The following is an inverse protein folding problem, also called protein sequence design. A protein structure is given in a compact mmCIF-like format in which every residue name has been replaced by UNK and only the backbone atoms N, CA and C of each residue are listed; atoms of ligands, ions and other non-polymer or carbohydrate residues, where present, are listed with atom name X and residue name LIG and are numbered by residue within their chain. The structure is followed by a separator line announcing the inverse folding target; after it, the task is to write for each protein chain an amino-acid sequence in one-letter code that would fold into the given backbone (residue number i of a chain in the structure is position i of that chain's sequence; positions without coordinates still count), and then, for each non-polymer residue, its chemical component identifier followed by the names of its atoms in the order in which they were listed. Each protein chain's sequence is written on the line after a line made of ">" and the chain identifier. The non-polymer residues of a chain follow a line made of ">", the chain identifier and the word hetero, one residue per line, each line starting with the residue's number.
data_IF_331105665074
#
_entry.id   IF_331105665074
#
_cell.length_a   1.000
_cell.length_b   1.000
_cell.length_c   1.000
_cell.angle_alpha   90.00
_cell.angle_beta   90.00
_cell.angle_gamma   90.00
#
_symmetry.space_group_name_H-M   'P 1'
#
loop_
_entity.id
_entity.type
_entity.pdbx_description
1 polymer ?
#
# COMPACT_ATOMS: atom_id res chain seq x y z
N UNK A 1 26.44 0.92 7.69
CA UNK A 1 26.04 0.89 6.86
C UNK A 1 24.88 -0.06 6.29
N UNK A 2 23.88 1.05 6.09
CA UNK A 2 22.09 -0.37 6.05
C UNK A 2 22.29 -0.56 4.75
N UNK A 3 21.93 -2.04 4.37
CA UNK A 3 21.93 -2.88 3.14
C UNK A 3 20.77 -2.06 2.22
N UNK A 4 20.77 -1.27 1.32
CA UNK A 4 20.05 -0.78 0.25
C UNK A 4 19.43 -1.81 -0.26
N UNK A 5 18.05 -1.99 -0.31
CA UNK A 5 17.63 -3.14 -0.81
C UNK A 5 17.09 -2.50 -2.18
N UNK A 6 17.57 -3.73 -3.20
CA UNK A 6 16.80 -3.42 -4.57
C UNK A 6 15.61 -3.45 -4.96
N UNK A 7 15.25 -2.76 -5.66
CA UNK A 7 13.85 -1.91 -5.72
C UNK A 7 12.55 -3.51 -6.16
N UNK A 8 13.19 -4.40 -6.78
CA UNK A 8 12.11 -5.98 -6.56
C UNK A 8 12.30 -6.54 -4.93
N UNK A 9 13.42 -6.11 -4.63
CA UNK A 9 13.10 -7.04 -2.70
C UNK A 9 12.52 -5.91 -2.24
N UNK A 10 12.30 -5.01 -2.53
CA UNK A 10 11.75 -3.82 -2.01
C UNK A 10 9.93 -4.12 -2.18
N UNK A 11 9.45 -4.66 -3.10
CA UNK A 11 8.12 -4.80 -3.50
C UNK A 11 7.84 -5.97 -2.96
N UNK A 12 8.97 -6.91 -3.20
CA UNK A 12 8.32 -8.36 -2.67
C UNK A 12 8.20 -8.52 -1.14
N UNK A 13 8.89 -7.83 -0.31
CA UNK A 13 9.22 -7.46 0.86
C UNK A 13 7.73 -6.56 1.26
N UNK A 14 7.02 -5.68 0.96
CA UNK A 14 6.11 -5.27 1.07
C UNK A 14 4.66 -6.08 0.55
N UNK A 15 4.93 -6.74 -0.95
CA UNK A 15 3.72 -7.93 -1.41
C UNK A 15 3.73 -8.85 0.18
N UNK A 16 4.90 -9.20 0.36
CA UNK A 16 4.71 -10.54 1.36
C UNK A 16 3.93 -10.17 3.05
N UNK A 17 4.18 -8.86 2.90
CA UNK A 17 3.01 -8.26 4.42
C UNK A 17 1.10 -8.71 4.07
N UNK A 18 1.53 -8.08 2.73
CA UNK A 18 -0.57 -8.58 2.51
C UNK A 18 -0.86 -9.53 2.41
N UNK A 19 0.01 -10.79 2.09
CA UNK A 19 0.22 -12.01 1.73
C UNK A 19 0.04 -12.70 3.26
N UNK A 20 0.99 -12.16 4.47
CA UNK A 20 1.13 -12.76 5.43
C UNK A 20 -0.49 -12.09 6.62
N UNK A 21 -1.06 -11.80 5.69
CA UNK A 21 -2.13 -10.71 6.62
C UNK A 21 -3.48 -11.46 5.37
N UNK A 22 -3.15 -12.23 4.96
CA UNK A 22 -4.18 -12.97 3.89
C UNK A 22 -5.23 -11.78 2.97
N UNK A 23 -4.79 -10.83 2.90
CA UNK A 23 -5.10 -9.91 2.17
C UNK A 23 -5.37 -10.23 0.58
N UNK A 24 -6.12 -10.01 -0.60
CA UNK A 24 -6.35 -10.34 -1.76
C UNK A 24 -5.74 -9.15 -2.89
N UNK A 25 -4.70 -8.89 -3.36
CA UNK A 25 -3.92 -7.79 -3.84
C UNK A 25 -4.82 -8.04 -5.52
N UNK A 26 -5.18 -6.87 -5.64
CA UNK A 26 -5.50 -6.51 -7.31
C UNK A 26 -5.12 -5.50 -8.29
N UNK A 27 -4.31 -5.34 -9.45
CA UNK A 27 -3.80 -4.51 -10.00
C UNK A 27 -5.01 -3.98 -11.23
N UNK A 28 -5.68 -3.12 -10.70
CA UNK A 28 -6.76 -2.29 -11.52
C UNK A 28 -6.31 -1.93 -12.98
N UNK A 29 -6.68 -1.94 -14.30
CA UNK A 29 -6.28 -1.13 -15.18
C UNK A 29 -6.82 0.15 -15.02
N UNK A 30 -7.66 0.45 -14.36
CA UNK A 30 -7.33 1.62 -14.15
C UNK A 30 -9.02 2.57 -12.85
N UNK A 31 -8.50 3.10 -12.13
CA UNK A 31 -9.08 3.53 -10.99
C UNK A 31 -10.03 5.05 -11.16
N UNK A 32 -10.76 4.70 -11.45
CA UNK A 32 -11.97 5.90 -11.35
C UNK A 32 -13.11 6.20 -9.81
N UNK A 33 -12.06 6.96 -8.90
CA UNK A 33 -13.27 7.04 -7.98
C UNK A 33 -13.59 8.50 -7.49
N UNK A 34 -14.42 8.79 -7.28
CA UNK A 34 -15.14 10.25 -6.68
C UNK A 34 -14.47 11.10 -5.73
N UNK A 35 -14.19 10.25 -4.80
CA UNK A 35 -13.46 11.08 -3.79
C UNK A 35 -12.30 9.61 -3.21
N UNK A 36 -10.89 10.65 -2.79
CA UNK A 36 -9.90 9.74 -2.23
C UNK A 36 -9.14 10.35 -0.79
N UNK A 37 -8.63 9.77 -0.53
CA UNK A 37 -8.04 9.77 0.74
C UNK A 37 -7.27 9.14 1.27
N UNK A 38 -5.94 9.84 1.19
CA UNK A 38 -3.93 9.38 1.70
C UNK A 38 -4.06 9.23 2.88
N UNK A 39 -4.04 7.86 3.33
CA UNK A 39 -4.15 7.63 4.97
C UNK A 39 -2.65 8.06 5.34
N UNK A 40 -1.53 8.03 4.74
CA UNK A 40 -0.20 8.08 5.01
C UNK A 40 0.80 7.92 3.55
N UNK A 41 1.71 8.30 3.62
CA UNK A 41 2.57 8.22 2.66
C UNK A 41 4.18 7.74 3.44
N UNK A 42 4.91 6.90 2.96
CA UNK A 42 6.57 7.04 3.55
C UNK A 42 7.65 6.49 2.46
N UNK A 43 8.41 6.88 2.61
CA UNK A 43 9.67 6.29 2.13
C UNK A 43 10.27 5.51 2.16
N UNK A 44 10.29 4.02 1.24
CA UNK A 44 11.28 2.43 2.10
C UNK A 44 12.50 2.80 0.99
N UNK A 45 13.73 2.86 1.31
CA UNK A 45 14.58 3.08 0.45
C UNK A 45 16.03 1.78 1.40
N UNK A 46 15.56 1.46 2.36
CA UNK A 46 16.80 0.66 2.92
C UNK A 46 16.31 -0.25 4.69
N UNK A 47 16.84 -0.95 5.11
CA UNK A 47 16.34 -1.69 5.61
C UNK A 47 15.72 -1.26 7.43
N UNK A 48 16.67 0.09 7.39
CA UNK A 48 15.98 0.85 8.82
C UNK A 48 14.52 1.13 8.61
N UNK A 49 14.15 1.85 7.44
CA UNK A 49 12.68 1.98 6.58
C UNK A 49 11.51 1.10 7.27
N UNK A 50 11.70 -0.34 7.36
CA UNK A 50 11.48 -1.71 7.14
C UNK A 50 10.24 -1.46 8.71
N UNK A 51 10.84 -1.06 9.55
CA UNK A 51 10.09 -0.76 11.00
C UNK A 51 8.80 -0.36 10.54
N UNK A 52 9.03 0.68 9.94
CA UNK A 52 7.95 2.22 10.20
C UNK A 52 6.94 1.73 8.88
N UNK A 53 7.57 1.37 7.63
CA UNK A 53 6.88 0.65 6.74
C UNK A 53 5.92 -0.39 7.36
N UNK A 54 6.07 -1.52 7.75
CA UNK A 54 5.40 -2.63 8.25
C UNK A 54 4.61 -1.75 9.11
N UNK A 55 4.78 -0.65 9.93
CA UNK A 55 3.51 -0.21 10.84
C UNK A 55 2.07 0.30 10.19
N UNK A 56 2.93 1.32 9.03
CA UNK A 56 1.90 1.94 8.25
C UNK A 56 1.28 0.76 7.26
N UNK A 57 1.45 -0.35 6.53
CA UNK A 57 0.70 -1.42 6.09
C UNK A 57 -0.09 -2.05 6.95
N UNK A 58 0.67 -2.19 8.00
CA UNK A 58 -0.46 -2.62 9.31
C UNK A 58 -1.56 -2.24 9.77
N UNK A 59 -1.35 -0.59 10.13
CA UNK A 59 -2.58 0.22 10.47
C UNK A 59 -3.82 -0.16 8.92
N UNK A 60 -2.89 0.63 7.92
CA UNK A 60 -3.75 0.51 6.63
C UNK A 60 -4.69 -0.78 6.26
N UNK A 61 -3.99 -2.18 7.04
CA UNK A 61 -4.91 -3.40 6.89
C UNK A 61 -5.54 -3.28 7.67
N UNK A 62 -5.29 -2.96 9.02
CA UNK A 62 -6.12 -3.06 10.01
C UNK A 62 -7.53 -2.21 9.65
N UNK A 63 -7.28 -1.31 9.30
CA UNK A 63 -7.98 0.07 8.74
C UNK A 63 -9.44 -0.55 7.46
N UNK A 64 -8.92 -1.02 6.51
CA UNK A 64 -9.53 -1.65 5.55
C UNK A 64 -10.44 -3.14 5.96
N UNK A 65 -9.64 -3.54 6.81
CA UNK A 65 -10.45 -5.06 7.49
C UNK A 65 -10.26 -6.24 6.55
N UNK A 66 -10.30 -7.09 7.37
CA UNK A 66 -10.11 -8.32 6.78
C UNK A 66 -10.62 -9.43 5.74
N UNK A 67 -10.11 -9.76 5.07
CA UNK A 67 -10.99 -9.70 3.29
C UNK A 67 -11.23 -9.46 2.09
N UNK A 68 -10.96 -7.85 2.53
CA UNK A 68 -11.35 -6.99 1.41
C UNK A 68 -10.41 -6.91 0.55
N UNK A 69 -10.79 -6.74 -0.77
CA UNK A 69 -9.58 -6.35 -1.73
C UNK A 69 -9.32 -5.15 -1.70
N UNK A 70 -7.53 -5.59 -1.59
CA UNK A 70 -6.59 -4.18 -1.71
C UNK A 70 -6.41 -4.19 -3.41
N UNK A 71 -6.61 -2.76 -3.69
CA UNK A 71 -6.10 -2.05 -4.80
C UNK A 71 -4.87 -2.03 -5.22
N UNK A 72 -3.97 -2.21 -6.02
CA UNK A 72 -2.31 -2.20 -5.85
C UNK A 72 -2.24 -0.81 -7.40
N UNK A 73 -1.77 0.32 -7.33
CA UNK A 73 -1.39 0.76 -8.75
C UNK A 73 0.30 1.64 -8.51
N UNK A 74 1.19 1.14 -9.78
CA UNK A 74 1.47 2.24 -9.61
C UNK A 74 1.95 3.64 -10.38
N UNK A 75 2.35 4.29 -9.55
CA UNK A 75 2.74 5.95 -9.88
C UNK A 75 4.08 6.51 -9.74
N UNK A 76 5.03 6.79 -10.83
CA UNK A 76 6.06 6.68 -11.08
C UNK A 76 7.10 6.40 -10.19
N UNK A 77 7.36 6.69 -9.05
CA UNK A 77 8.42 6.09 -8.07
C UNK A 77 7.81 5.06 -6.53
N UNK A 78 6.30 5.46 -6.45
CA UNK A 78 5.85 5.04 -5.49
C UNK A 78 4.81 3.71 -5.66
N UNK A 79 4.52 3.02 -4.75
CA UNK A 79 3.47 1.75 -4.71
C UNK A 79 2.27 2.53 -4.35
N UNK A 80 1.27 2.32 -4.95
CA UNK A 80 -0.13 2.73 -4.36
C UNK A 80 -0.78 1.72 -3.78
N UNK A 81 -1.18 1.36 -2.28
CA UNK A 81 -2.14 0.38 -2.06
C UNK A 81 -3.62 1.35 -1.48
N UNK A 82 -4.67 0.37 -2.06
CA UNK A 82 -5.89 1.85 -0.89
C UNK A 82 -7.11 0.50 -1.04
N UNK A 83 -7.62 0.62 -0.55
CA UNK A 83 -9.56 -0.46 -0.29
C UNK A 83 -10.51 0.78 -0.42
N UNK A 84 -11.55 0.37 -0.87
CA UNK A 84 -12.70 1.07 -1.07
C UNK A 84 -14.19 0.71 -0.16
N UNK A 85 -13.81 1.86 0.79
CA UNK A 85 -15.26 2.15 1.83
C UNK A 85 -17.10 2.97 1.19
N UNK A 86 -17.81 2.23 1.48
CA UNK A 86 -18.62 2.69 1.05
C UNK A 86 -19.09 3.86 2.37
N UNK A 87 -19.06 5.27 2.64
CA UNK A 87 -20.14 6.44 2.98
C UNK A 87 -20.98 6.74 2.73
N UNK A 88 -22.26 6.91 3.21
CA UNK A 88 -23.25 7.36 3.11
C UNK A 88 -23.72 7.37 1.53
N UNK A 89 -23.37 5.94 1.06
CA UNK A 89 -23.60 5.94 -0.41
C UNK A 89 -22.42 6.32 -1.40
N UNK A 90 -21.85 7.09 -0.85
CA UNK A 90 -20.64 8.05 -1.79
C UNK A 90 -19.28 6.72 -1.29
N UNK A 91 -18.64 6.24 -2.82
CA UNK A 91 -17.41 5.39 -2.63
C UNK A 91 -16.07 5.84 -2.33
N UNK A 92 -15.63 5.73 -1.67
CA UNK A 92 -14.22 6.30 -1.33
C UNK A 92 -12.80 5.10 -1.33
N UNK A 93 -12.01 6.03 -2.35
CA UNK A 93 -10.76 5.17 -1.81
C UNK A 93 -9.75 6.11 -0.84
N UNK A 94 -9.46 5.00 -0.05
CA UNK A 94 -8.13 4.97 1.16
C UNK A 94 -6.89 4.40 0.84
N UNK A 95 -5.95 5.16 0.34
CA UNK A 95 -5.15 4.52 0.23
C UNK A 95 -3.35 5.34 1.17
N UNK A 96 -2.89 4.17 1.22
CA UNK A 96 -0.96 4.85 0.98
C UNK A 96 -0.37 4.49 0.01
N UNK A 97 0.71 5.66 0.40
CA UNK A 97 1.52 5.57 -1.18
C UNK A 97 3.15 5.08 0.04
N UNK A 98 3.86 4.03 -0.75
CA UNK A 98 5.22 4.12 -0.12
C UNK A 98 5.90 4.04 -1.75
N UNK A 99 7.04 4.77 -1.62
CA UNK A 99 8.09 5.13 -2.38
C UNK A 99 9.09 4.28 -2.41
N UNK A 100 9.53 3.75 -3.20
CA UNK A 100 10.39 2.65 -3.23
C UNK A 100 11.95 3.26 -3.95
N UNK A 101 11.76 4.40 -4.53
CA UNK A 101 12.82 4.79 -5.40
C UNK A 101 12.92 4.70 -6.78
N UNK A 102 14.16 4.85 -7.38
CA UNK A 102 14.46 4.31 -8.91
C UNK A 102 15.30 3.16 -8.69
#
# INVERSE_FOLDING_TARGET
>A
MGIVLDKDARIDAVLSIFEEKGMILTTPTAIQIPLSFSIGDIAFYSKADQEDTTKLVTQFINEAGTGERILMWEEENAFNFGYLKVVDNVTELHYISIEVGK
#
